data_IF_565905475694
#
_entry.id   IF_565905475694
#
_cell.length_a   1.000
_cell.length_b   1.000
_cell.length_c   1.000
_cell.angle_alpha   90.00
_cell.angle_beta   90.00
_cell.angle_gamma   90.00
#
_symmetry.space_group_name_H-M   'P 1'
#
loop_
_entity.id
_entity.type
_entity.pdbx_description
1 polymer ?
#
# COMPACT_ATOMS: atom_id res chain seq x y z
N UNK A 1 4.82 7.51 -11.93
CA UNK A 1 5.09 8.16 -10.95
C UNK A 1 5.22 7.29 -9.84
N UNK A 2 6.06 7.09 -8.79
CA UNK A 2 5.91 6.62 -7.57
C UNK A 2 5.05 6.47 -6.30
N UNK A 3 4.09 6.25 -5.92
CA UNK A 3 2.62 6.31 -5.40
C UNK A 3 3.77 6.65 -3.77
N UNK A 4 3.11 7.88 -3.33
CA UNK A 4 3.55 8.15 -2.22
C UNK A 4 2.98 8.56 -1.03
N UNK A 5 1.99 7.73 0.30
CA UNK A 5 1.05 8.35 0.57
C UNK A 5 1.82 9.19 1.82
N UNK A 6 0.55 10.29 2.42
CA UNK A 6 0.88 11.36 2.97
C UNK A 6 0.58 10.69 4.35
N UNK A 7 0.18 9.65 5.13
CA UNK A 7 -0.95 9.43 6.24
C UNK A 7 -1.01 7.65 6.17
N UNK A 8 -1.39 7.29 7.02
CA UNK A 8 -1.68 5.96 7.50
C UNK A 8 -3.24 5.95 6.57
N UNK A 9 -4.20 6.66 6.66
CA UNK A 9 -5.19 6.01 5.61
C UNK A 9 -5.47 5.96 4.60
N UNK A 10 -4.60 7.29 3.98
CA UNK A 10 -4.53 7.00 2.27
C UNK A 10 -3.67 5.64 1.81
N UNK A 11 -2.72 5.54 2.58
CA UNK A 11 -2.21 4.24 2.53
C UNK A 11 -2.69 3.19 2.54
N UNK A 12 -3.95 2.84 4.05
CA UNK A 12 -4.99 1.61 4.23
C UNK A 12 -5.78 1.99 2.76
N UNK A 13 -6.25 2.91 2.46
CA UNK A 13 -7.31 3.23 1.02
C UNK A 13 -6.42 2.35 -0.13
N UNK A 14 -5.20 2.29 -0.47
CA UNK A 14 -4.26 1.70 -1.62
C UNK A 14 -4.48 0.17 -1.07
N UNK A 15 -3.65 0.24 -0.14
CA UNK A 15 -3.63 -1.61 0.30
C UNK A 15 -5.13 -2.15 0.20
N UNK A 16 -6.55 -1.44 0.55
CA UNK A 16 -7.43 -2.12 0.67
C UNK A 16 -7.94 -2.29 -1.13
N UNK A 17 -7.48 -1.18 -1.54
CA UNK A 17 -7.62 -0.90 -3.87
C UNK A 17 -6.82 -2.58 -3.98
N UNK A 18 -5.93 -3.03 -3.41
CA UNK A 18 -4.66 -3.29 -3.88
C UNK A 18 -5.51 -5.23 -3.49
N UNK A 19 -5.96 -5.07 -2.12
CA UNK A 19 -6.18 -6.43 -2.04
C UNK A 19 -7.93 -7.12 -2.64
N UNK A 20 -8.72 -5.91 -3.20
CA UNK A 20 -9.67 -6.38 -3.79
C UNK A 20 -9.89 -6.43 -5.17
N UNK A 21 -8.94 -5.49 -5.96
CA UNK A 21 -9.29 -5.33 -7.17
C UNK A 21 -7.49 -4.87 -7.63
N UNK A 22 -6.63 -5.59 -7.40
CA UNK A 22 -5.17 -5.62 -8.12
C UNK A 22 -4.89 -4.43 -9.31
N UNK A 23 -5.64 -4.80 -10.54
CA UNK A 23 -5.68 -4.13 -11.39
C UNK A 23 -6.24 -2.61 -11.77
N UNK A 24 -6.99 -2.64 -10.77
CA UNK A 24 -7.30 -1.14 -10.56
C UNK A 24 -5.78 -0.45 -9.52
N UNK A 25 -5.90 -1.57 -8.66
CA UNK A 25 -4.55 -0.39 -7.69
C UNK A 25 -3.30 -0.36 -8.56
N UNK A 26 -3.00 -0.99 -9.67
CA UNK A 26 -1.81 -1.44 -10.55
C UNK A 26 -1.86 0.05 -11.22
N UNK A 27 -3.02 0.28 -11.75
CA UNK A 27 -3.74 1.40 -12.74
C UNK A 27 -3.69 2.65 -11.71
N UNK A 28 -4.03 2.72 -10.35
CA UNK A 28 -4.12 3.71 -9.77
C UNK A 28 -3.16 4.45 -8.70
N UNK A 29 -2.21 3.45 -8.26
CA UNK A 29 -1.11 3.25 -7.23
C UNK A 29 0.26 3.03 -7.80
N UNK A 30 0.20 2.15 -8.81
CA UNK A 30 1.59 1.56 -9.67
C UNK A 30 1.95 0.18 -8.41
N UNK A 31 2.29 -0.69 -9.24
CA UNK A 31 2.84 -1.79 -8.51
C UNK A 31 3.41 -1.32 -7.14
N UNK A 32 2.64 -2.15 -5.74
CA UNK A 32 2.91 -2.14 -4.64
C UNK A 32 3.99 -2.16 -4.23
N UNK A 33 5.27 -2.78 -4.77
CA UNK A 33 6.11 -3.14 -4.07
C UNK A 33 7.40 -1.48 -4.97
N UNK A 34 6.88 -1.10 -5.22
CA UNK A 34 7.38 0.43 -5.61
C UNK A 34 7.42 1.57 -4.67
N UNK A 35 5.79 1.94 -3.98
CA UNK A 35 5.45 2.57 -3.27
C UNK A 35 6.35 2.97 -2.10
N UNK A 36 6.43 4.21 -2.05
CA UNK A 36 7.42 4.93 -1.21
C UNK A 36 6.67 5.22 0.39
N UNK A 37 6.21 4.02 1.35
CA UNK A 37 6.00 4.09 2.60
C UNK A 37 6.58 5.41 3.71
N UNK A 38 7.40 5.83 3.13
CA UNK A 38 8.82 6.93 4.20
C UNK A 38 8.28 7.71 4.92
N UNK A 39 7.22 8.00 4.61
CA UNK A 39 6.10 9.61 5.10
C UNK A 39 5.20 8.51 6.14
N UNK A 40 4.88 7.51 5.95
CA UNK A 40 3.65 6.56 7.13
C UNK A 40 4.66 6.14 8.05
N UNK A 41 4.03 7.05 9.15
CA UNK A 41 5.15 7.12 10.62
C UNK A 41 4.32 5.80 11.39
N UNK A 42 2.87 5.06 11.22
CA UNK A 42 2.37 4.48 12.04
C UNK A 42 1.61 3.43 10.96
N UNK A 43 2.45 2.14 11.08
CA UNK A 43 1.33 1.40 10.08
C UNK A 43 1.25 0.22 10.63
N UNK A 44 0.53 0.34 12.31
CA UNK A 44 -0.15 -0.60 12.78
C UNK A 44 -1.73 -0.91 12.66
N UNK A 45 -1.14 -2.38 12.74
CA UNK A 45 -2.71 -2.81 12.11
C UNK A 45 -2.87 -2.87 10.62
N UNK A 46 -1.69 -1.99 9.73
CA UNK A 46 -2.19 -2.09 8.22
C UNK A 46 -2.67 -3.15 7.81
N UNK A 47 -2.09 -4.62 7.84
CA UNK A 47 -2.59 -5.66 7.19
C UNK A 47 -3.23 -6.82 7.91
N UNK A 48 -4.07 -6.35 9.32
CA UNK A 48 -5.19 -6.96 9.95
C UNK A 48 -6.12 -7.40 9.54
N UNK A 49 -6.11 -8.92 9.43
CA UNK A 49 -7.61 -9.40 8.66
C UNK A 49 -7.73 -9.01 7.44
N UNK A 50 -6.30 -8.63 6.55
CA UNK A 50 -6.40 -8.67 5.34
C UNK A 50 -6.02 -9.94 4.39
N UNK A 51 -6.80 -10.16 3.38
CA UNK A 51 -5.77 -11.29 2.18
C UNK A 51 -4.70 -10.95 1.44
N UNK A 52 -4.13 -10.03 1.98
CA UNK A 52 -2.77 -9.52 1.19
C UNK A 52 -1.97 -10.54 1.12
N UNK A 53 -1.37 -10.55 -0.40
CA UNK A 53 -0.32 -11.11 -0.77
C UNK A 53 0.64 -10.91 -1.66
N UNK A 54 0.71 -9.44 -1.53
CA UNK A 54 1.75 -8.36 -2.42
C UNK A 54 3.47 -8.31 -1.65
N UNK A 55 3.85 -8.25 -2.47
CA UNK A 55 5.38 -8.28 -2.12
C UNK A 55 6.11 -7.26 -1.46
N UNK A 56 6.12 -6.49 -0.09
CA UNK A 56 6.55 -5.67 0.16
C UNK A 56 7.87 -5.41 0.76
N UNK A 57 8.89 -6.11 0.77
CA UNK A 57 10.26 -6.73 1.05
C UNK A 57 11.25 -4.63 0.52
N UNK A 58 10.29 -3.89 -0.36
CA UNK A 58 10.76 -2.76 -0.35
C UNK A 58 10.78 -1.94 0.21
N UNK A 59 9.36 -1.82 1.02
CA UNK A 59 8.68 -0.80 2.30
C UNK A 59 9.81 -0.17 2.73
N UNK A 60 9.97 0.85 3.17
CA UNK A 60 10.49 1.41 4.47
C UNK A 60 9.66 1.51 5.36
N UNK A 61 10.00 0.98 6.76
CA UNK A 61 8.93 0.61 7.53
C UNK A 61 9.47 1.03 8.87
#
# INVERSE_FOLDING_TARGET
>A
MIFQPKNRDELKEAINLWCNDEEKALTKYGNINEWDTSKVTDMSYMFSGSKFNGDISKWNT
#
